data_IF_577474329952
#
_entry.id   IF_577474329952
#
_cell.length_a   1.000
_cell.length_b   1.000
_cell.length_c   1.000
_cell.angle_alpha   90.00
_cell.angle_beta   90.00
_cell.angle_gamma   90.00
#
_symmetry.space_group_name_H-M   'P 1'
#
loop_
_entity.id
_entity.type
_entity.pdbx_description
1 polymer ?
#
# COMPACT_ATOMS: atom_id res chain seq x y z
N UNK A 1 5.92 -9.42 10.76
CA UNK A 1 4.68 -10.43 10.60
C UNK A 1 3.68 -10.44 9.98
N UNK A 2 3.10 -9.47 9.16
CA UNK A 2 1.88 -9.06 9.09
C UNK A 2 1.81 -9.42 7.11
N UNK A 3 2.41 -9.14 6.49
CA UNK A 3 2.71 -9.68 5.39
C UNK A 3 2.23 -11.19 5.52
N UNK A 4 2.90 -12.15 6.01
CA UNK A 4 2.56 -13.86 6.13
C UNK A 4 1.25 -13.60 6.44
N UNK A 5 0.77 -12.88 7.66
CA UNK A 5 -0.74 -12.83 8.25
C UNK A 5 -1.82 -12.72 6.86
N UNK A 6 -1.66 -11.55 6.40
CA UNK A 6 -2.36 -10.93 4.91
C UNK A 6 -2.68 -11.86 4.31
N UNK A 7 -1.12 -12.31 3.90
CA UNK A 7 -1.23 -13.72 2.30
C UNK A 7 -2.09 -14.92 2.86
N UNK A 8 -2.13 -15.35 4.07
CA UNK A 8 -2.74 -16.57 4.43
C UNK A 8 -4.12 -15.99 4.92
N UNK A 9 -4.32 -15.05 5.33
CA UNK A 9 -5.91 -14.42 5.29
C UNK A 9 -6.67 -14.43 3.64
N UNK A 10 -6.00 -13.92 2.85
CA UNK A 10 -6.05 -14.02 1.71
C UNK A 10 -6.47 -15.18 0.95
N UNK A 11 -5.37 -16.19 1.25
CA UNK A 11 -5.56 -17.48 0.63
C UNK A 11 -6.91 -18.26 1.28
N UNK A 12 -7.05 -17.88 2.96
CA UNK A 12 -7.80 -18.24 3.58
C UNK A 12 -9.44 -18.28 3.39
N UNK A 13 -9.59 -16.73 2.72
CA UNK A 13 -10.54 -16.49 1.55
C UNK A 13 -10.59 -17.05 0.34
N UNK A 14 -9.53 -17.74 -0.27
CA UNK A 14 -9.70 -18.06 -1.44
C UNK A 14 -9.75 -16.86 -2.53
N UNK A 15 -9.40 -15.61 -2.35
CA UNK A 15 -9.37 -14.30 -3.03
C UNK A 15 -8.39 -14.60 -4.18
N UNK A 16 -8.34 -14.14 -5.21
CA UNK A 16 -7.68 -13.91 -6.41
C UNK A 16 -6.42 -12.78 -6.05
N UNK A 17 -5.59 -13.36 -5.93
CA UNK A 17 -3.92 -11.99 -5.63
C UNK A 17 -2.76 -12.47 -6.30
N UNK A 18 -2.09 -11.42 -6.33
CA UNK A 18 -0.63 -11.96 -7.11
C UNK A 18 0.75 -11.64 -5.57
N UNK A 19 1.61 -11.58 -5.01
CA UNK A 19 2.66 -11.29 -4.42
C UNK A 19 3.82 -11.03 -4.79
N UNK A 20 4.49 -10.00 -4.37
CA UNK A 20 5.82 -8.81 -4.38
C UNK A 20 6.47 -8.90 -3.47
N UNK A 21 7.24 -9.47 -3.00
CA UNK A 21 8.24 -9.98 -1.52
C UNK A 21 9.79 -9.25 -2.07
N UNK A 22 10.33 -8.97 -0.94
CA UNK A 22 11.77 -9.53 -0.84
C UNK A 22 12.41 -10.71 -1.55
N UNK A 23 11.36 -11.56 -1.14
CA UNK A 23 12.13 -13.03 -1.15
C UNK A 23 11.71 -13.78 -2.42
N UNK A 24 10.55 -12.83 -3.39
CA UNK A 24 10.10 -13.22 -4.60
C UNK A 24 11.70 -12.70 -5.59
N UNK A 25 11.31 -14.63 -6.28
CA UNK A 25 12.48 -14.73 -7.74
C UNK A 25 11.56 -13.42 -8.46
N UNK A 26 12.50 -13.22 -9.37
CA UNK A 26 12.59 -11.90 -10.54
C UNK A 26 11.67 -12.59 -11.32
N UNK A 27 11.60 -13.31 -12.29
CA UNK A 27 10.30 -14.43 -12.90
C UNK A 27 8.94 -14.32 -12.41
N UNK A 28 9.21 -14.54 -10.89
CA UNK A 28 7.80 -14.23 -10.77
C UNK A 28 7.68 -13.11 -9.80
N UNK A 29 8.24 -12.34 -9.62
CA UNK A 29 7.69 -10.59 -9.94
C UNK A 29 7.18 -10.26 -11.26
N UNK A 30 7.85 -10.56 -12.55
CA UNK A 30 7.41 -10.09 -13.86
C UNK A 30 6.37 -10.91 -13.73
N UNK A 31 5.86 -12.06 -13.44
CA UNK A 31 4.54 -12.96 -13.85
C UNK A 31 3.86 -12.18 -13.14
N UNK A 32 3.75 -11.79 -11.69
CA UNK A 32 2.82 -11.28 -11.01
C UNK A 32 2.34 -9.68 -11.28
N UNK A 33 3.23 -8.89 -11.92
CA UNK A 33 3.13 -7.73 -12.06
C UNK A 33 2.25 -7.98 -13.60
N UNK A 34 2.62 -8.54 -14.82
CA UNK A 34 1.91 -9.02 -15.58
C UNK A 34 0.36 -8.82 -15.38
N UNK A 35 0.71 -10.39 -14.80
CA UNK A 35 -0.96 -10.46 -14.16
C UNK A 35 -2.48 -9.84 -13.61
N UNK A 36 -1.38 -8.54 -12.69
CA UNK A 36 -2.08 -7.93 -11.86
C UNK A 36 -2.36 -6.47 -12.96
N UNK A 37 -1.57 -5.84 -14.06
CA UNK A 37 -1.79 -5.91 -14.77
C UNK A 37 -3.02 -5.40 -16.15
N UNK A 38 -2.90 -6.35 -16.55
CA UNK A 38 -3.70 -7.53 -16.84
C UNK A 38 -5.43 -7.47 -16.46
N UNK A 39 -5.57 -7.56 -14.92
CA UNK A 39 -6.94 -7.41 -14.40
C UNK A 39 -6.93 -9.19 -14.24
N UNK A 40 -6.17 -9.84 -14.01
CA UNK A 40 -6.44 -11.34 -14.24
C UNK A 40 -6.58 -11.80 -12.62
N UNK A 41 -5.36 -10.83 -11.49
CA UNK A 41 -5.61 -10.86 -10.60
C UNK A 41 -5.97 -9.32 -9.76
N UNK A 42 -7.25 -9.49 -9.03
CA UNK A 42 -7.29 -7.77 -8.52
C UNK A 42 -6.56 -7.02 -7.52
N UNK A 43 -5.98 -8.50 -6.57
CA UNK A 43 -4.89 -7.37 -5.51
C UNK A 43 -3.77 -8.33 -5.89
N UNK A 44 -3.08 -7.27 -5.75
CA UNK A 44 -1.34 -7.32 -5.52
C UNK A 44 -0.57 -6.92 -3.67
N UNK A 45 -0.38 -7.72 -2.99
CA UNK A 45 0.43 -7.81 -1.43
C UNK A 45 1.78 -7.49 -1.81
N UNK A 46 2.05 -6.38 -1.42
CA UNK A 46 3.57 -5.79 -1.80
C UNK A 46 4.39 -5.46 -0.40
N UNK A 47 5.47 -6.04 0.04
CA UNK A 47 6.53 -5.28 0.93
C UNK A 47 6.98 -4.05 0.76
N UNK A 48 6.92 -3.11 1.63
CA UNK A 48 7.57 -2.08 1.74
C UNK A 48 9.63 -2.19 1.31
N UNK A 49 9.68 -3.42 1.87
CA UNK A 49 11.29 -4.01 1.68
C UNK A 49 11.64 -4.43 -0.04
N UNK A 50 11.02 -4.90 -0.70
CA UNK A 50 10.97 -5.17 -1.70
C UNK A 50 10.71 -3.74 -2.95
N UNK A 51 9.87 -2.68 -2.34
CA UNK A 51 9.55 -1.27 -3.09
C UNK A 51 11.36 -1.06 -2.87
N UNK A 52 11.81 -0.77 -1.55
CA UNK A 52 12.77 -0.35 -1.07
C UNK A 52 14.20 -0.82 -1.64
N UNK A 53 14.10 -1.85 -2.42
CA UNK A 53 15.34 -2.63 -2.99
C UNK A 53 15.29 -2.34 -4.94
N UNK A 54 14.19 -2.39 -5.17
CA UNK A 54 13.78 -2.58 -6.36
C UNK A 54 13.53 -1.19 -7.12
N UNK A 55 12.77 -0.36 -6.21
CA UNK A 55 11.90 0.37 -6.97
C UNK A 55 11.04 0.42 -8.61
N UNK A 56 10.12 -0.43 -8.52
CA UNK A 56 9.36 -0.85 -9.26
C UNK A 56 8.45 0.12 -9.28
N UNK A 57 7.53 0.58 -10.42
CA UNK A 57 6.51 1.27 -10.59
C UNK A 57 5.53 0.36 -10.67
N UNK A 58 4.47 -0.35 -10.09
CA UNK A 58 3.37 -0.96 -10.51
C UNK A 58 2.49 -0.09 -11.31
N UNK A 59 1.75 -0.61 -12.37
CA UNK A 59 1.09 -0.07 -13.21
C UNK A 59 -0.34 -0.89 -12.56
N UNK A 60 -1.53 -0.01 -13.39
CA UNK A 60 -3.12 -0.88 -12.82
C UNK A 60 -3.63 -0.19 -11.68
N UNK A 61 -3.10 -0.15 -10.86
CA UNK A 61 -2.79 0.67 -9.31
C UNK A 61 -4.19 1.24 -9.90
N UNK A 62 -5.43 1.26 -8.63
CA UNK A 62 -6.45 2.23 -8.57
C UNK A 62 -6.85 2.47 -7.37
N UNK A 63 -6.50 1.36 -6.81
CA UNK A 63 -6.81 1.53 -4.92
C UNK A 63 -5.48 1.18 -4.66
N UNK A 64 -5.30 1.96 -3.67
CA UNK A 64 -3.96 1.64 -2.87
C UNK A 64 -4.69 1.77 -1.16
N UNK A 65 -4.09 0.23 -0.77
CA UNK A 65 -4.12 0.34 1.46
C UNK A 65 -3.02 0.40 1.45
N UNK A 66 -2.65 1.16 2.61
CA UNK A 66 -1.09 1.05 3.43
C UNK A 66 -1.92 0.45 4.52
N UNK A 67 -1.27 -0.77 4.70
CA UNK A 67 -1.47 -1.71 6.21
C UNK A 67 -1.14 -0.90 7.53
N UNK A 68 0.25 -0.53 7.37
CA UNK A 68 0.71 1.06 8.05
C UNK A 68 1.48 1.77 7.30
N UNK A 69 1.88 3.16 8.17
CA UNK A 69 2.34 4.18 7.39
C UNK A 69 3.65 3.48 7.26
N UNK A 70 4.80 4.28 6.02
CA UNK A 70 5.34 3.79 5.20
C UNK A 70 6.78 4.47 6.09
N UNK A 71 7.83 3.26 6.30
CA UNK A 71 8.76 3.80 7.43
C UNK A 71 9.75 4.67 6.61
N UNK A 72 10.19 4.64 5.38
CA UNK A 72 10.76 5.27 4.56
C UNK A 72 10.35 7.05 4.13
N UNK A 73 10.79 7.86 4.33
CA UNK A 73 10.60 9.60 3.59
C UNK A 73 10.21 9.22 2.64
N UNK A 74 9.20 9.81 1.73
CA UNK A 74 8.98 9.38 0.42
C UNK A 74 8.00 8.30 -0.26
N UNK A 75 8.30 7.34 0.63
CA UNK A 75 7.91 6.32 -0.42
C UNK A 75 5.90 6.39 -0.04
N UNK A 76 5.58 7.39 0.69
CA UNK A 76 3.81 7.38 0.41
C UNK A 76 3.55 8.28 -0.95
N UNK A 77 4.87 9.08 -1.13
CA UNK A 77 4.71 9.86 -2.43
C UNK A 77 4.80 8.64 -3.78
N UNK A 78 6.08 7.89 -3.35
CA UNK A 78 5.70 7.08 -4.51
C UNK A 78 5.01 6.26 -5.42
N UNK A 79 4.36 5.53 -3.60
CA UNK A 79 2.67 5.11 -3.75
C UNK A 79 1.90 5.53 -4.54
N UNK A 80 1.66 7.10 -4.19
CA UNK A 80 0.34 7.93 -4.51
C UNK A 80 0.98 7.80 -6.04
N UNK A 81 1.68 8.09 -6.09
CA UNK A 81 2.30 8.49 -7.76
C UNK A 81 1.92 7.61 -9.13
N UNK A 82 1.86 5.79 -8.33
CA UNK A 82 0.93 4.66 -9.05
C UNK A 82 -0.18 4.85 -9.65
N UNK A 83 -1.24 5.65 -8.63
CA UNK A 83 -2.19 5.79 -9.34
C UNK A 83 -2.69 7.06 -10.54
N UNK A 84 -1.29 8.04 -10.97
CA UNK A 84 -1.57 8.56 -11.44
C UNK A 84 -2.00 8.46 -12.84
N UNK A 85 -1.80 7.02 -13.46
CA UNK A 85 -2.04 6.15 -14.14
C UNK A 85 -3.95 5.84 -14.39
N UNK A 86 -4.02 5.52 -13.51
CA UNK A 86 -5.76 5.65 -13.56
C UNK A 86 -6.33 6.83 -13.10
N UNK A 87 -5.47 7.69 -12.61
CA UNK A 87 -6.45 8.94 -12.68
C UNK A 87 -6.65 9.90 -13.81
N UNK A 88 -5.43 9.45 -14.59
CA UNK A 88 -5.38 10.72 -16.06
C UNK A 88 -6.45 9.67 -17.07
N UNK A 89 -7.01 8.42 -16.83
CA UNK A 89 -7.91 7.76 -17.23
C UNK A 89 -9.18 7.85 -16.94
N UNK A 90 -9.23 8.81 -15.94
CA UNK A 90 -10.64 9.01 -15.60
C UNK A 90 -11.46 8.30 -14.55
N UNK A 91 -10.24 7.05 -14.04
CA UNK A 91 -10.88 6.34 -13.15
C UNK A 91 -11.03 6.95 -11.58
N UNK A 92 -11.69 6.09 -10.90
CA UNK A 92 -12.08 6.72 -9.36
C UNK A 92 -11.15 5.90 -8.84
N UNK A 93 -10.03 6.87 -8.30
CA UNK A 93 -9.11 6.35 -7.35
C UNK A 93 -8.77 6.59 -5.51
N UNK A 94 -8.50 5.06 -4.75
CA UNK A 94 -8.47 5.86 -3.62
C UNK A 94 -6.97 5.82 -2.79
N UNK A 95 -6.32 5.96 -1.58
CA UNK A 95 -5.70 6.01 -0.92
C UNK A 95 -5.93 5.71 0.46
N UNK A 96 -5.43 4.58 1.14
CA UNK A 96 -6.06 4.69 2.46
C UNK A 96 -5.37 4.39 3.23
N UNK A 97 -4.83 5.01 4.34
CA UNK A 97 -3.40 4.44 5.08
C UNK A 97 -3.92 4.12 6.65
N UNK A 98 -3.94 3.01 6.86
CA UNK A 98 -4.15 2.52 8.23
C UNK A 98 -3.10 2.53 9.26
N UNK A 99 -3.27 2.87 10.09
CA UNK A 99 -2.43 3.14 11.87
C UNK A 99 -2.92 2.94 12.93
N UNK A 100 -2.31 2.72 14.13
CA UNK A 100 -1.92 2.59 15.37
C UNK A 100 -1.41 3.61 16.48
N UNK A 101 -1.75 3.49 17.75
CA UNK A 101 -1.30 4.74 18.70
C UNK A 101 0.07 4.47 18.31
N UNK A 102 0.76 2.89 18.55
CA UNK A 102 2.04 3.03 18.33
C UNK A 102 2.93 3.97 16.29
N UNK A 103 1.88 4.00 15.88
CA UNK A 103 2.92 4.35 14.80
C UNK A 103 2.72 5.71 14.26
N UNK A 104 3.07 6.43 15.93
CA UNK A 104 3.19 8.22 16.02
C UNK A 104 3.89 8.54 14.90
N UNK A 105 5.49 8.45 15.24
CA UNK A 105 6.52 8.96 14.27
C UNK A 105 6.65 8.34 12.91
N UNK A 106 6.25 7.41 12.05
CA UNK A 106 5.98 6.97 10.94
C UNK A 106 4.46 8.08 10.47
N UNK A 107 3.68 8.15 11.38
CA UNK A 107 2.42 8.47 10.57
C UNK A 107 2.81 10.15 10.44
N UNK A 108 4.01 11.09 11.60
CA UNK A 108 3.50 12.35 11.18
C UNK A 108 4.89 12.63 10.34
N UNK A 109 5.86 11.58 9.96
CA UNK A 109 6.21 11.91 8.44
C UNK A 109 5.21 11.93 7.13
N UNK A 110 3.98 11.37 6.85
CA UNK A 110 2.81 11.34 6.07
C UNK A 110 2.16 12.56 6.64
N UNK A 111 1.49 13.22 7.74
CA UNK A 111 0.83 14.66 7.88
C UNK A 111 1.27 15.08 8.78
N UNK A 112 2.38 15.36 8.86
CA UNK A 112 2.88 16.32 10.27
C UNK A 112 2.35 16.38 11.47
N UNK A 113 3.33 17.00 12.15
CA UNK A 113 3.13 16.47 13.22
C UNK A 113 1.92 17.10 14.29
N UNK A 114 1.35 18.02 13.74
CA UNK A 114 -0.18 18.90 14.08
C UNK A 114 -0.87 17.81 13.82
N UNK A 115 -1.27 17.38 12.73
CA UNK A 115 -2.35 16.61 12.24
C UNK A 115 -2.06 14.95 13.12
N UNK A 116 -0.71 14.58 12.98
CA UNK A 116 -0.77 12.89 13.72
C UNK A 116 -1.01 13.59 14.99
N UNK A 117 -0.55 14.56 15.79
CA UNK A 117 -1.11 14.48 16.96
C UNK A 117 -2.59 14.59 17.55
N UNK A 118 -3.48 15.26 16.47
CA UNK A 118 -4.69 15.22 16.38
C UNK A 118 -5.07 14.24 16.37
N UNK A 119 -5.16 13.12 14.96
CA UNK A 119 -5.50 12.03 14.69
C UNK A 119 -5.30 11.04 15.82
N UNK A 120 -3.87 10.70 16.40
CA UNK A 120 -4.02 10.02 17.37
C UNK A 120 -4.62 10.14 19.00
N UNK A 121 -4.65 11.43 19.13
CA UNK A 121 -5.57 11.94 20.43
C UNK A 121 -7.19 11.82 20.03
N UNK A 122 -7.65 11.56 18.80
CA UNK A 122 -9.18 11.48 19.17
C UNK A 122 -9.34 9.97 18.55
N UNK A 123 -9.74 9.12 19.65
CA UNK A 123 -10.24 7.65 19.62
C UNK A 123 -11.37 7.47 19.22
N UNK A 124 -12.16 8.64 18.78
CA UNK A 124 -13.99 8.54 18.85
C UNK A 124 -13.84 8.64 17.27
N UNK A 125 -12.80 9.31 16.63
CA UNK A 125 -13.28 8.84 15.24
C UNK A 125 -12.17 7.85 14.11
N UNK A 126 -12.87 6.83 14.00
CA UNK A 126 -12.58 6.06 13.04
C UNK A 126 -11.75 6.23 11.63
N UNK A 127 -11.88 7.42 10.75
CA UNK A 127 -11.51 7.48 9.53
C UNK A 127 -11.00 8.92 9.45
N UNK A 128 -10.11 9.40 9.16
CA UNK A 128 -9.48 10.91 8.69
C UNK A 128 -9.19 10.79 7.02
N UNK A 129 -9.80 11.93 6.14
CA UNK A 129 -9.39 12.39 5.00
C UNK A 129 -8.44 13.24 5.42
N UNK A 130 -6.85 13.04 4.18
CA UNK A 130 -6.55 14.45 4.35
C UNK A 130 -6.19 14.42 3.34
N UNK A 131 -5.72 16.18 2.52
CA UNK A 131 -4.86 16.02 1.36
C UNK A 131 -3.36 16.78 1.29
#
# INVERSE_FOLDING_TARGET
FDYVRLRNLLDARQMEFVTASEYSADDDIARSRTRFYAGHSPVMLLTERFHFFRRYRIRGVRNLIFYAPPLHNGFYDEFLNMLEEAANKQHAVSSTLLFMPSDALPLERVVGTSRATSMLKQVEKSSYVFV
#
